data_IF_925677743308
#
_entry.id   IF_925677743308
#
_cell.length_a   1.000
_cell.length_b   1.000
_cell.length_c   1.000
_cell.angle_alpha   90.00
_cell.angle_beta   90.00
_cell.angle_gamma   90.00
#
_symmetry.space_group_name_H-M   'P 1'
#
loop_
_entity.id
_entity.type
_entity.pdbx_description
1 polymer ?
#
# COMPACT_ATOMS: atom_id res chain seq x y z
N UNK A 1 5.50 23.26 -11.02
CA UNK A 1 5.22 21.67 -11.50
C UNK A 1 6.37 20.67 -11.27
N UNK A 2 7.84 21.45 -10.42
CA UNK A 2 8.71 20.19 -10.51
C UNK A 2 8.74 19.35 -8.60
N UNK A 3 7.55 19.92 -8.02
CA UNK A 3 7.76 19.48 -6.36
C UNK A 3 6.87 18.29 -6.42
N UNK A 4 5.78 18.38 -7.20
CA UNK A 4 4.72 16.89 -7.04
C UNK A 4 5.21 15.91 -7.77
N UNK A 5 5.89 15.42 -8.89
CA UNK A 5 6.27 14.30 -10.17
C UNK A 5 7.96 14.05 -8.53
N UNK A 6 8.10 14.42 -8.75
CA UNK A 6 9.55 13.94 -7.08
C UNK A 6 8.71 12.91 -6.32
N UNK A 7 7.89 13.70 -5.67
CA UNK A 7 7.20 13.13 -4.45
C UNK A 7 6.62 11.91 -4.76
N UNK A 8 5.66 11.92 -6.08
CA UNK A 8 4.84 10.76 -6.49
C UNK A 8 5.82 9.77 -7.68
N UNK A 9 7.08 9.88 -7.47
CA UNK A 9 7.58 8.83 -8.22
C UNK A 9 8.26 8.09 -6.82
N UNK A 10 9.03 8.85 -5.42
CA UNK A 10 8.60 8.20 -4.46
C UNK A 10 7.75 7.46 -3.68
N UNK A 11 7.03 7.90 -3.72
CA UNK A 11 5.51 7.02 -2.97
C UNK A 11 5.57 5.74 -4.32
N UNK A 12 5.57 5.80 -5.72
CA UNK A 12 5.65 4.68 -6.32
C UNK A 12 5.92 4.03 -6.03
N UNK A 13 7.72 3.84 -5.99
CA UNK A 13 8.80 2.95 -6.10
C UNK A 13 8.30 2.32 -4.24
N UNK A 14 8.67 3.17 -3.24
CA UNK A 14 8.19 2.53 -1.93
C UNK A 14 6.74 1.20 -1.84
N UNK A 15 6.03 2.10 -2.73
CA UNK A 15 4.64 1.01 -3.17
C UNK A 15 5.16 0.00 -3.62
N UNK A 16 5.59 -0.29 -4.59
CA UNK A 16 6.40 -0.70 -5.74
C UNK A 16 6.97 -2.21 -5.31
N UNK A 17 8.01 -1.99 -3.87
CA UNK A 17 8.56 -2.24 -3.00
C UNK A 17 7.75 -3.76 -2.15
N UNK A 18 6.48 -3.16 -1.83
CA UNK A 18 5.86 -3.84 -0.90
C UNK A 18 4.84 -5.29 -1.51
N UNK A 19 4.83 -4.90 -3.07
CA UNK A 19 4.05 -6.05 -3.83
C UNK A 19 5.02 -7.35 -4.21
N UNK A 20 6.15 -7.10 -3.86
CA UNK A 20 7.43 -8.23 -4.12
C UNK A 20 6.83 -9.88 -3.10
N UNK A 21 6.08 -9.46 -2.24
CA UNK A 21 5.53 -10.60 -0.80
C UNK A 21 4.51 -11.03 -1.88
N UNK A 22 3.82 -10.57 -3.08
CA UNK A 22 2.96 -11.71 -3.93
C UNK A 22 3.28 -13.22 -4.64
N UNK A 23 4.78 -13.46 -4.67
CA UNK A 23 5.73 -14.34 -5.57
C UNK A 23 5.71 -15.76 -4.80
N UNK A 24 5.63 -15.70 -3.41
CA UNK A 24 6.30 -16.58 -3.10
C UNK A 24 5.06 -18.10 -2.08
N UNK A 25 3.86 -17.20 -2.09
CA UNK A 25 2.72 -17.84 -1.66
C UNK A 25 1.87 -18.41 -2.86
N UNK A 26 2.15 -19.46 -2.91
CA UNK A 26 1.96 -20.26 -3.16
C UNK A 26 0.06 -20.73 -2.53
N UNK A 27 -0.62 -20.71 -3.37
CA UNK A 27 -3.00 -20.09 -2.22
C UNK A 27 -2.30 -21.86 -2.16
N UNK A 28 -2.06 -22.73 -1.09
CA UNK A 28 -2.79 -23.63 -0.39
C UNK A 28 -4.05 -23.38 0.20
N UNK A 29 -4.94 -24.05 -0.52
CA UNK A 29 -6.12 -23.61 0.19
C UNK A 29 -6.38 -25.06 1.34
N UNK A 30 -5.80 -24.74 2.53
CA UNK A 30 -5.37 -25.38 3.35
C UNK A 30 -5.53 -25.08 5.27
N UNK A 31 -6.45 -25.26 5.26
CA UNK A 31 -7.45 -25.25 6.74
C UNK A 31 -6.24 -25.67 7.60
N UNK A 32 -5.93 -24.81 8.28
CA UNK A 32 -4.76 -25.01 9.12
C UNK A 32 -3.63 -23.68 9.94
N UNK A 33 -4.61 -23.80 10.96
CA UNK A 33 -3.74 -22.77 12.29
C UNK A 33 -3.22 -21.37 11.66
N UNK A 34 -4.40 -20.79 11.09
CA UNK A 34 -3.67 -19.24 10.52
C UNK A 34 -4.43 -18.31 12.30
N UNK A 35 -3.10 -17.46 12.52
CA UNK A 35 -3.22 -16.71 13.54
C UNK A 35 -4.50 -15.86 13.28
N UNK A 36 -5.76 -15.91 14.65
CA UNK A 36 -6.71 -14.84 14.37
C UNK A 36 -7.26 -14.06 13.52
N UNK A 37 -7.77 -13.77 12.64
CA UNK A 37 -7.53 -12.21 11.45
C UNK A 37 -6.53 -12.69 10.31
N UNK A 38 -6.06 -13.74 10.15
CA UNK A 38 -5.19 -13.88 8.91
C UNK A 38 -6.04 -14.45 7.76
N UNK A 39 -7.47 -14.70 8.20
CA UNK A 39 -8.18 -15.01 6.67
C UNK A 39 -8.14 -13.93 5.68
N UNK A 40 -8.59 -14.76 4.51
CA UNK A 40 -8.22 -13.75 3.19
C UNK A 40 -7.49 -12.41 3.34
N UNK A 41 -6.34 -12.25 4.08
CA UNK A 41 -5.05 -11.94 4.09
C UNK A 41 -4.76 -11.06 2.51
N UNK A 42 -4.40 -11.80 2.05
CA UNK A 42 -4.28 -12.15 0.65
C UNK A 42 -5.23 -11.03 -0.63
N UNK A 43 -6.28 -11.37 -0.55
CA UNK A 43 -7.17 -11.01 -1.03
C UNK A 43 -7.74 -9.75 -0.49
N UNK A 44 -7.48 -9.04 0.43
CA UNK A 44 -7.84 -7.83 0.89
C UNK A 44 -6.83 -7.23 0.82
N UNK A 45 -5.62 -7.78 0.88
CA UNK A 45 -3.80 -6.86 0.24
C UNK A 45 -4.34 -6.62 -0.91
N UNK A 46 -4.18 -7.51 -1.93
CA UNK A 46 -4.31 -7.52 -3.25
C UNK A 46 -5.59 -5.88 -4.19
N UNK A 47 -7.08 -6.20 -3.29
CA UNK A 47 -7.89 -5.55 -3.39
C UNK A 47 -7.34 -3.93 -3.29
N UNK A 48 -6.64 -3.79 -1.85
CA UNK A 48 -6.55 -2.16 -1.48
C UNK A 48 -4.97 -2.01 -2.60
N UNK A 49 -4.23 -3.08 -2.70
CA UNK A 49 -3.37 -2.32 -4.00
C UNK A 49 -3.95 -2.08 -4.99
N UNK A 50 -4.33 -2.42 -5.42
CA UNK A 50 -5.33 -2.06 -6.49
C UNK A 50 -5.81 -0.90 -6.55
N UNK A 51 -7.07 -0.78 -5.43
CA UNK A 51 -7.54 0.42 -5.29
C UNK A 51 -6.78 1.22 -4.96
N UNK A 52 -5.44 1.53 -4.78
CA UNK A 52 -4.32 2.48 -4.81
C UNK A 52 -3.72 2.88 -5.76
N UNK A 53 -3.25 1.75 -6.88
CA UNK A 53 -2.81 1.88 -8.05
C UNK A 53 -3.78 2.27 -8.92
N UNK A 54 -5.25 2.59 -8.69
CA UNK A 54 -6.01 3.24 -9.63
C UNK A 54 -6.95 4.52 -9.01
N UNK A 55 -6.47 5.25 -7.86
CA UNK A 55 -6.22 5.97 -7.78
C UNK A 55 -4.73 6.83 -8.08
N UNK A 56 -3.82 6.26 -8.21
CA UNK A 56 -2.52 6.88 -8.53
C UNK A 56 -2.59 6.55 -10.23
N UNK A 57 -3.02 5.97 -11.04
CA UNK A 57 -3.92 6.47 -11.93
C UNK A 57 -4.36 7.73 -12.66
N UNK A 58 -5.28 7.84 -11.44
CA UNK A 58 -6.29 8.48 -11.87
C UNK A 58 -5.84 9.86 -11.47
N UNK A 59 -4.75 10.19 -10.78
CA UNK A 59 -4.02 11.51 -10.19
C UNK A 59 -3.48 11.52 -11.43
N UNK A 60 -2.51 10.55 -11.71
CA UNK A 60 -1.27 11.54 -12.85
C UNK A 60 -2.12 11.40 -14.25
N UNK A 61 -3.46 11.10 -14.37
CA UNK A 61 -4.77 11.64 -15.46
C UNK A 61 -5.09 13.10 -15.39
N UNK A 62 -5.45 12.90 -14.08
CA UNK A 62 -5.75 14.49 -13.44
C UNK A 62 -5.64 14.99 -12.45
N UNK A 63 -4.34 15.59 -12.31
CA UNK A 63 -3.80 16.62 -10.76
C UNK A 63 -5.10 17.05 -10.07
N UNK A 64 -6.67 17.36 -10.27
CA UNK A 64 -6.77 18.16 -9.49
C UNK A 64 -7.26 17.27 -8.02
N UNK A 65 -7.55 18.46 -7.07
CA UNK A 65 -8.06 18.07 -5.14
C UNK A 65 -8.45 17.05 -5.28
N UNK A 66 -9.63 16.58 -6.26
CA UNK A 66 -10.37 15.52 -5.75
C UNK A 66 -9.53 14.02 -5.93
N UNK A 67 -8.96 13.62 -7.23
CA UNK A 67 -8.33 12.97 -7.45
C UNK A 67 -6.97 12.83 -6.35
N UNK A 68 -5.99 13.87 -5.90
CA UNK A 68 -5.29 14.00 -5.01
C UNK A 68 -5.99 13.34 -3.64
N UNK A 69 -7.27 13.40 -2.97
CA UNK A 69 -7.80 13.18 -1.85
C UNK A 69 -8.06 11.74 -2.05
N UNK A 70 -8.52 11.56 -3.12
CA UNK A 70 -8.85 9.53 -3.14
C UNK A 70 -7.40 9.16 -3.19
N UNK A 71 -6.28 9.29 -3.55
CA UNK A 71 -5.11 8.93 -3.53
C UNK A 71 -4.36 8.93 -2.37
N UNK A 72 -4.52 10.08 -1.49
CA UNK A 72 -4.23 9.77 -0.42
C UNK A 72 -5.33 8.68 0.75
N UNK A 73 -6.21 8.91 0.65
CA UNK A 73 -7.45 7.70 1.02
C UNK A 73 -6.82 6.47 0.41
N UNK A 74 -6.95 6.04 -0.60
CA UNK A 74 -6.95 4.81 -0.65
C UNK A 74 -5.24 4.46 -0.43
N UNK A 75 -4.11 5.21 -0.48
CA UNK A 75 -3.20 5.09 -0.01
C UNK A 75 -2.73 4.78 2.26
N UNK A 76 -3.59 5.50 2.52
CA UNK A 76 -3.91 5.09 3.72
C UNK A 76 -4.91 3.80 4.30
N UNK A 77 -5.45 3.77 3.32
CA UNK A 77 -6.52 2.38 3.35
C UNK A 77 -5.39 1.23 2.84
N UNK A 78 -4.66 1.54 2.10
CA UNK A 78 -3.75 0.19 1.83
C UNK A 78 -2.49 -0.33 2.91
N UNK A 79 -1.67 1.26 3.25
CA UNK A 79 -1.19 1.28 4.49
C UNK A 79 -2.03 0.71 5.98
N UNK A 80 -3.13 0.48 5.96
CA UNK A 80 -3.72 -0.13 7.10
C UNK A 80 -3.72 -1.63 6.87
N UNK A 81 -3.88 -2.50 5.71
CA UNK A 81 -4.34 -3.11 5.13
C UNK A 81 -2.98 -4.15 5.27
N UNK A 82 -1.47 -3.06 4.95
CA UNK A 82 -0.38 -3.83 5.56
C UNK A 82 0.09 -4.06 6.90
N UNK A 83 -0.58 -2.82 7.54
CA UNK A 83 -0.48 -3.13 9.28
C UNK A 83 -1.11 -4.28 9.98
N UNK A 84 -2.36 -4.40 9.20
CA UNK A 84 -3.65 -5.54 9.42
C UNK A 84 -2.78 -7.16 8.97
N UNK A 85 -2.12 -7.25 8.38
CA UNK A 85 -1.35 -8.49 7.39
C UNK A 85 -0.08 -8.71 8.24
N UNK A 86 0.80 -7.65 8.77
CA UNK A 86 1.91 -8.15 9.34
C UNK A 86 1.84 -9.25 10.19
N UNK A 87 1.31 -9.41 11.08
CA UNK A 87 0.55 -11.16 11.87
C UNK A 87 0.67 -12.16 11.14
N UNK A 88 0.13 -12.06 9.59
CA UNK A 88 -0.08 -13.81 8.91
C UNK A 88 1.14 -13.75 8.33
N UNK A 89 1.65 -12.42 7.54
CA UNK A 89 3.11 -13.18 6.73
C UNK A 89 4.48 -13.49 7.72
N UNK A 90 4.98 -14.47 7.30
CA UNK A 90 5.91 -15.00 7.53
C UNK A 90 7.36 -13.97 7.33
N UNK A 91 7.01 -12.88 7.42
CA UNK A 91 8.72 -12.11 7.27
C UNK A 91 9.79 -12.18 7.83
N UNK A 92 10.79 -12.33 7.47
CA UNK A 92 11.93 -12.21 8.09
C UNK A 92 12.69 -11.01 8.39
N UNK A 93 12.02 -10.00 7.75
CA UNK A 93 12.80 -8.39 7.99
C UNK A 93 11.91 -8.09 8.29
N UNK A 94 10.76 -8.35 9.72
CA UNK A 94 9.58 -7.46 10.08
C UNK A 94 9.80 -6.31 10.39
N UNK A 95 10.95 -5.54 10.93
CA UNK A 95 11.81 -4.33 11.05
C UNK A 95 11.45 -3.37 10.13
N UNK A 96 12.06 -4.13 9.28
CA UNK A 96 12.25 -3.00 7.58
C UNK A 96 11.01 -2.86 6.86
N UNK A 97 9.99 -3.96 6.72
CA UNK A 97 8.72 -3.57 6.38
C UNK A 97 8.02 -2.79 6.98
N UNK A 98 8.21 -2.82 8.65
CA UNK A 98 7.35 -1.73 9.50
C UNK A 98 8.03 -0.45 9.44
N UNK A 99 9.07 -0.05 9.09
CA UNK A 99 9.66 1.25 8.49
C UNK A 99 8.94 1.61 7.24
N UNK A 100 8.97 0.93 6.01
CA UNK A 100 8.53 1.35 4.54
C UNK A 100 6.73 1.54 4.76
N UNK A 101 6.33 0.34 5.67
CA UNK A 101 4.56 1.09 5.83
C UNK A 101 4.97 2.64 6.94
N UNK A 102 5.60 2.72 7.45
CA UNK A 102 5.46 4.30 8.50
C UNK A 102 5.88 5.30 7.31
N UNK A 103 7.37 4.74 6.60
CA UNK A 103 7.85 5.98 5.63
C UNK A 103 6.65 5.92 4.77
N UNK A 104 6.17 5.10 3.66
CA UNK A 104 5.01 5.34 3.09
C UNK A 104 3.30 6.51 3.59
N UNK A 105 3.13 6.62 5.04
CA UNK A 105 2.21 6.75 5.76
C UNK A 105 2.92 7.98 5.81
N UNK A 106 4.00 8.32 6.27
CA UNK A 106 4.65 9.47 6.45
C UNK A 106 3.75 10.19 5.56
N UNK A 107 5.02 10.04 4.32
CA UNK A 107 4.90 10.56 2.80
C UNK A 107 3.39 10.34 2.34
N UNK A 108 2.39 10.13 2.45
CA UNK A 108 1.26 10.30 1.71
C UNK A 108 0.61 11.42 3.27
N UNK A 109 0.64 11.68 4.17
CA UNK A 109 0.09 12.69 4.69
C UNK A 109 0.88 13.66 4.75
N UNK A 110 2.21 13.63 4.51
CA UNK A 110 2.80 15.26 4.03
C UNK A 110 2.89 15.69 2.32
N UNK A 111 1.99 14.20 2.05
CA UNK A 111 1.13 15.15 0.56
C UNK A 111 0.09 16.34 0.97
N UNK A 112 0.93 17.22 0.27
CA UNK A 112 -0.40 18.82 0.53
C UNK A 112 -1.39 18.72 -1.38
N UNK A 113 -2.56 18.88 -0.91
CA UNK A 113 -3.80 18.11 -1.70
C UNK A 113 -3.99 19.78 -2.44
N UNK A 114 -3.04 21.14 -2.63
CA UNK A 114 -3.13 22.26 -2.81
C UNK A 114 -3.60 22.45 -4.31
N UNK A 115 -3.68 21.81 -5.40
CA UNK A 115 -4.13 22.37 -6.36
C UNK A 115 -5.40 23.42 -6.55
#
# INVERSE_FOLDING_TARGET
>A
MKKTLKSQVRIMFIASSLVVLSGFISCSKDDGLSPVGCNNWSEKYLSQAQAYSDASAAYSNDPSVSNCNKLKTEGLNYVKSLEGILSCVPTVNKSEFNNDIKNLKAEINSTACDE
#
